data_IF_629617060053
#
_entry.id   IF_629617060053
#
_cell.length_a   1.000
_cell.length_b   1.000
_cell.length_c   1.000
_cell.angle_alpha   90.00
_cell.angle_beta   90.00
_cell.angle_gamma   90.00
#
_symmetry.space_group_name_H-M   'P 1'
#
loop_
_entity.id
_entity.type
_entity.pdbx_description
1 polymer ?
#
# COMPACT_ATOMS: atom_id res chain seq x y z
N UNK A 1 29.10 8.67 -0.35
CA UNK A 1 28.63 7.76 0.55
C UNK A 1 29.06 7.19 1.05
N UNK A 2 28.79 7.05 2.80
CA UNK A 2 29.51 6.04 3.85
C UNK A 2 28.20 5.08 3.79
N UNK A 3 28.68 3.79 3.50
CA UNK A 3 28.08 2.81 4.22
C UNK A 3 28.11 2.63 5.61
N UNK A 4 27.07 2.42 6.15
CA UNK A 4 26.81 2.42 7.84
C UNK A 4 26.21 0.94 7.81
N UNK A 5 27.59 0.03 8.98
CA UNK A 5 27.39 -1.45 8.97
C UNK A 5 26.21 -1.75 10.35
N UNK A 6 25.76 -2.72 10.17
CA UNK A 6 25.39 -3.51 11.29
C UNK A 6 25.54 -3.33 12.53
N UNK A 7 24.60 -3.50 13.10
CA UNK A 7 24.41 -3.46 14.64
C UNK A 7 25.69 -4.53 15.37
N UNK A 8 25.89 -4.37 16.42
CA UNK A 8 26.99 -5.23 17.16
C UNK A 8 26.19 -6.78 17.72
N UNK A 9 24.90 -7.06 17.68
CA UNK A 9 24.72 -7.62 18.16
C UNK A 9 23.76 -8.84 16.93
N UNK A 10 24.34 -9.04 15.44
CA UNK A 10 24.20 -9.83 14.64
C UNK A 10 22.91 -9.75 14.21
N UNK A 11 21.70 -8.29 14.56
CA UNK A 11 20.92 -7.81 13.57
C UNK A 11 21.00 -7.03 12.42
N UNK A 12 20.48 -7.85 11.09
CA UNK A 12 20.40 -6.51 10.21
C UNK A 12 19.81 -5.63 10.66
N UNK A 13 19.74 -4.72 10.61
CA UNK A 13 18.76 -3.37 10.59
C UNK A 13 17.89 -3.40 9.49
N UNK A 14 16.63 -3.84 9.67
CA UNK A 14 15.98 -4.09 8.26
C UNK A 14 15.99 -2.71 7.61
N UNK A 15 16.82 -2.99 6.62
CA UNK A 15 16.35 -1.32 5.51
C UNK A 15 15.69 -1.42 4.76
N UNK A 16 14.76 -0.70 5.54
CA UNK A 16 13.60 -0.20 4.90
C UNK A 16 14.10 0.54 4.22
N UNK A 17 14.61 0.17 2.79
CA UNK A 17 14.98 1.24 1.66
C UNK A 17 13.22 1.94 1.18
N UNK A 18 13.18 3.14 1.62
CA UNK A 18 11.96 4.18 0.74
C UNK A 18 12.41 3.57 -0.67
N UNK A 19 11.34 3.32 -1.10
CA UNK A 19 11.00 2.96 -2.33
C UNK A 19 11.06 1.43 -3.46
N UNK A 20 11.43 0.30 -2.16
CA UNK A 20 11.76 -0.66 -2.71
C UNK A 20 10.52 -1.37 -3.65
N UNK A 21 9.46 -1.02 -3.48
CA UNK A 21 8.02 -1.77 -4.00
C UNK A 21 7.58 -0.04 -4.53
N UNK A 22 8.27 0.90 -5.57
CA UNK A 22 7.77 1.65 -5.94
C UNK A 22 7.25 1.80 -7.41
N UNK A 23 6.04 1.63 -8.06
CA UNK A 23 5.42 1.94 -8.64
C UNK A 23 6.91 1.75 -10.37
N UNK A 24 6.91 3.18 -10.10
CA UNK A 24 8.23 3.07 -11.37
C UNK A 24 9.29 1.96 -11.46
N UNK A 25 9.48 1.42 -10.16
CA UNK A 25 10.05 0.03 -10.82
C UNK A 25 9.43 -0.85 -11.81
N UNK A 26 8.07 -1.23 -12.03
CA UNK A 26 7.43 -1.60 -12.66
C UNK A 26 6.96 -1.07 -14.40
N UNK A 27 7.01 -2.46 -15.31
CA UNK A 27 5.98 -1.51 -16.15
C UNK A 27 4.76 -1.05 -16.17
N UNK A 28 3.79 -0.51 -16.56
CA UNK A 28 2.90 0.02 -16.62
C UNK A 28 1.49 -1.34 -16.24
N UNK A 29 1.68 -2.74 -16.90
CA UNK A 29 1.13 -3.74 -17.09
C UNK A 29 1.37 -4.70 -15.63
N UNK A 30 2.17 -4.18 -15.50
CA UNK A 30 2.55 -5.07 -13.64
C UNK A 30 2.47 -4.14 -13.10
N UNK A 31 2.43 -3.03 -12.70
CA UNK A 31 1.70 -2.03 -12.12
C UNK A 31 0.17 -1.96 -11.71
N UNK A 32 -0.05 -2.22 -13.15
CA UNK A 32 -1.96 -2.56 -12.76
C UNK A 32 -2.36 -3.84 -12.79
N UNK A 33 -1.21 -5.17 -12.40
CA UNK A 33 -1.54 -6.60 -12.10
C UNK A 33 -1.88 -6.05 -10.17
N UNK A 34 -0.39 -5.91 -9.83
CA UNK A 34 -0.30 -4.85 -8.42
C UNK A 34 -1.53 -4.41 -7.70
N UNK A 35 -2.14 -3.79 -8.37
CA UNK A 35 -3.04 -2.33 -7.94
C UNK A 35 -4.45 -3.80 -7.91
N UNK A 36 -4.05 -4.39 -9.40
CA UNK A 36 -5.42 -5.48 -9.56
C UNK A 36 -5.67 -6.60 -7.63
N UNK A 37 -4.40 -6.85 -7.64
CA UNK A 37 -4.42 -7.99 -6.91
C UNK A 37 -4.95 -7.60 -5.48
N UNK A 38 -4.23 -5.91 -4.70
CA UNK A 38 -4.55 -5.52 -3.76
C UNK A 38 -6.08 -5.19 -3.74
N UNK A 39 -6.79 -4.55 -4.65
CA UNK A 39 -8.24 -4.32 -5.07
C UNK A 39 -8.68 -5.72 -4.18
N UNK A 40 -8.52 -7.04 -4.56
CA UNK A 40 -9.40 -7.83 -4.96
C UNK A 40 -9.22 -8.02 -3.22
N UNK A 41 -8.28 -8.08 -2.51
CA UNK A 41 -8.70 -7.91 -0.74
C UNK A 41 -10.22 -7.38 -0.34
N UNK A 42 -10.62 -6.37 -1.10
CA UNK A 42 -12.15 -5.41 -1.04
C UNK A 42 -13.10 -6.44 -1.12
N UNK A 43 -12.81 -6.93 -2.18
CA UNK A 43 -14.26 -7.44 -3.04
C UNK A 43 -14.71 -8.46 -2.11
N UNK A 44 -14.05 -9.13 -1.04
CA UNK A 44 -14.61 -9.89 -0.22
C UNK A 44 -15.46 -9.41 0.81
N UNK A 45 -15.00 -8.09 1.34
CA UNK A 45 -15.46 -7.41 2.93
C UNK A 45 -16.93 -7.12 2.57
N UNK A 46 -17.25 -7.00 3.57
CA UNK A 46 -18.68 -6.41 3.99
C UNK A 46 -18.86 -4.73 3.05
N UNK A 47 -20.35 -4.35 2.63
CA UNK A 47 -20.19 -3.11 1.85
C UNK A 47 -19.99 -1.68 2.96
N UNK A 48 -19.65 -2.11 3.75
CA UNK A 48 -19.69 -0.71 5.14
C UNK A 48 -18.12 -0.63 5.35
N UNK A 49 -18.26 0.94 5.46
CA UNK A 49 -17.11 1.93 5.88
C UNK A 49 -16.26 1.28 6.45
N UNK A 50 -16.47 0.79 7.89
CA UNK A 50 -16.07 0.28 8.87
C UNK A 50 -15.23 -1.15 8.46
N UNK A 51 -16.16 -1.94 7.59
CA UNK A 51 -15.63 -3.47 7.32
C UNK A 51 -14.48 -3.40 6.38
N UNK A 52 -14.78 -2.54 5.56
CA UNK A 52 -13.40 -1.46 4.67
C UNK A 52 -12.19 -1.14 5.06
N UNK A 53 -12.39 -0.11 6.43
CA UNK A 53 -11.31 0.40 6.97
C UNK A 53 -11.02 -0.59 7.77
N UNK A 54 -11.42 -2.11 8.47
CA UNK A 54 -10.41 -3.11 8.59
C UNK A 54 -9.84 -3.35 7.85
N UNK A 55 -10.22 -3.77 6.66
CA UNK A 55 -9.24 -4.64 5.64
C UNK A 55 -8.34 -3.57 5.07
N UNK A 56 -8.38 -2.31 4.96
CA UNK A 56 -7.02 -1.63 4.76
C UNK A 56 -6.32 -1.50 5.87
N UNK A 57 -6.60 -1.33 7.09
CA UNK A 57 -5.62 -1.61 8.08
C UNK A 57 -4.96 -3.18 8.34
N UNK A 58 -5.38 -4.08 7.44
CA UNK A 58 -4.82 -5.53 7.29
C UNK A 58 -3.90 -5.35 6.09
N UNK A 59 -3.24 -4.45 5.06
CA UNK A 59 -2.66 -4.30 4.07
C UNK A 59 -1.50 -4.13 4.71
N UNK A 60 -0.44 -4.31 4.14
CA UNK A 60 0.95 -4.38 4.99
C UNK A 60 1.30 -2.55 4.19
N UNK A 61 2.36 -2.38 4.77
CA UNK A 61 3.14 -0.67 4.52
C UNK A 61 3.59 -0.83 2.91
N UNK A 62 3.94 -1.71 2.33
CA UNK A 62 4.01 -1.67 1.21
C UNK A 62 2.65 -1.46 0.52
N UNK A 63 2.23 -2.16 0.20
CA UNK A 63 0.62 -2.25 -0.12
C UNK A 63 0.41 -0.31 -0.26
N UNK A 64 -0.17 0.00 0.50
CA UNK A 64 -0.38 1.47 0.78
C UNK A 64 0.40 2.33 0.52
N UNK A 65 1.97 2.36 0.50
CA UNK A 65 3.13 3.03 0.18
C UNK A 65 2.62 2.89 -1.90
N UNK A 66 3.17 1.93 -2.07
CA UNK A 66 2.55 1.51 -3.95
C UNK A 66 0.85 1.71 -4.58
N UNK A 67 -0.02 2.14 -3.57
CA UNK A 67 -0.74 3.22 -4.10
C UNK A 67 -1.00 4.16 -4.08
N UNK A 68 -0.65 4.85 -2.90
CA UNK A 68 -0.06 6.52 -2.90
C UNK A 68 0.70 6.83 -3.76
N UNK A 69 1.94 5.99 -4.08
CA UNK A 69 2.62 6.12 -5.43
C UNK A 69 1.93 6.09 -6.55
N UNK A 70 1.26 5.04 -6.58
CA UNK A 70 0.66 4.83 -7.93
C UNK A 70 -1.07 5.89 -8.14
N UNK A 71 -1.47 6.06 -6.95
CA UNK A 71 -2.56 6.95 -7.62
C UNK A 71 -2.13 8.75 -7.11
N UNK A 72 -0.70 8.90 -6.85
CA UNK A 72 0.10 10.04 -6.34
C UNK A 72 -0.87 10.85 -5.74
N UNK A 73 -0.69 10.24 -4.69
CA UNK A 73 -1.73 10.79 -3.28
C UNK A 73 -0.99 10.88 -2.24
N UNK A 74 -1.12 11.71 -1.20
CA UNK A 74 -0.50 12.51 -0.07
C UNK A 74 -0.62 12.00 0.82
N UNK A 75 -1.54 11.05 1.50
CA UNK A 75 -1.53 10.24 2.51
C UNK A 75 -2.44 8.90 2.68
N UNK A 76 -2.22 8.34 3.59
CA UNK A 76 -3.10 6.72 3.41
C UNK A 76 -4.75 6.80 3.46
N UNK A 77 -5.38 8.47 4.23
CA UNK A 77 -6.46 8.45 4.08
C UNK A 77 -7.44 8.93 2.86
N UNK A 78 -6.63 9.57 2.20
CA UNK A 78 -6.55 9.89 0.60
C UNK A 78 -6.96 8.06 -0.18
N UNK A 79 -5.79 7.44 -0.07
CA UNK A 79 -5.55 5.85 -0.24
C UNK A 79 -7.21 5.25 0.28
N UNK A 80 -7.26 5.21 0.84
CA UNK A 80 -8.77 4.53 1.89
C UNK A 80 -9.49 5.27 0.97
N UNK A 81 -10.04 6.82 1.39
CA UNK A 81 -10.92 7.17 0.37
C UNK A 81 -11.23 6.54 -1.49
N UNK A 82 -10.20 6.90 -1.51
CA UNK A 82 -10.17 5.79 -3.23
C UNK A 82 -10.66 5.03 -3.13
N UNK A 83 -10.14 4.05 -2.39
CA UNK A 83 -10.54 2.25 -2.32
C UNK A 83 -12.06 2.59 -2.08
N UNK A 84 -12.81 3.25 -1.12
CA UNK A 84 -14.20 3.57 -0.48
C UNK A 84 -15.08 3.57 -2.18
N UNK A 85 -14.47 4.98 -3.27
CA UNK A 85 -14.92 5.46 -3.99
C UNK A 85 -15.06 3.92 -5.01
N UNK A 86 -13.88 3.38 -5.42
CA UNK A 86 -13.76 2.06 -6.42
C UNK A 86 -14.93 1.44 -6.02
N UNK A 87 -14.76 0.94 -5.15
CA UNK A 87 -16.40 -0.31 -4.52
C UNK A 87 -17.43 0.40 -4.10
N UNK A 88 -17.87 1.55 -4.41
CA UNK A 88 -19.17 2.19 -4.19
C UNK A 88 -19.40 2.56 -2.65
N UNK A 89 -18.30 2.51 -1.86
CA UNK A 89 -18.77 2.99 -0.27
C UNK A 89 -19.18 3.79 -0.13
N UNK A 90 -19.64 4.43 0.63
CA UNK A 90 -19.72 5.77 1.42
C UNK A 90 -19.09 5.97 2.59
N UNK A 91 -18.64 6.95 2.59
CA UNK A 91 -17.83 7.25 3.75
C UNK A 91 -18.17 8.39 4.28
N UNK A 92 -18.84 8.60 5.49
CA UNK A 92 -19.44 9.66 6.13
C UNK A 92 -18.69 10.68 6.20
#
# INVERSE_FOLDING_TARGET
MSLKMLKNDGSLDQLVLPDLDSPKLYSLDEANKRKRWIISQFEKSHKTESAFYLTFCRLDLNDIAFLKAFWRLEDDWAVFRRLCMLHKIKVA
#
